data_IF_704503338401
#
_entry.id   IF_704503338401
#
_cell.length_a   1.000
_cell.length_b   1.000
_cell.length_c   1.000
_cell.angle_alpha   90.00
_cell.angle_beta   90.00
_cell.angle_gamma   90.00
#
_symmetry.space_group_name_H-M   'P 1'
#
loop_
_entity.id
_entity.type
_entity.pdbx_description
1 polymer ?
#
# COMPACT_ATOMS: atom_id res chain seq x y z
N UNK A 1 -24.49 -4.02 7.75
CA UNK A 1 -23.09 -3.79 7.66
C UNK A 1 -22.31 -5.00 8.46
N UNK A 2 -22.51 -5.56 9.18
CA UNK A 2 -21.14 -6.07 9.66
C UNK A 2 -20.79 -7.76 8.81
N UNK A 3 -21.09 -7.98 7.96
CA UNK A 3 -20.83 -9.13 6.95
C UNK A 3 -20.08 -8.70 6.07
N UNK A 4 -19.45 -7.85 5.60
CA UNK A 4 -18.48 -7.05 4.52
C UNK A 4 -17.36 -7.25 5.48
N UNK A 5 -16.81 -6.23 6.47
CA UNK A 5 -15.79 -6.97 7.48
C UNK A 5 -15.34 -7.91 7.62
N UNK A 6 -15.99 -9.42 7.69
CA UNK A 6 -15.79 -10.62 8.14
C UNK A 6 -14.87 -11.69 6.71
N UNK A 7 -15.66 -10.86 5.67
CA UNK A 7 -14.74 -11.65 4.33
C UNK A 7 -13.89 -10.70 4.03
N UNK A 8 -13.59 -9.79 3.89
CA UNK A 8 -12.40 -8.46 4.13
C UNK A 8 -11.25 -8.71 4.93
N UNK A 9 -11.46 -9.61 6.34
CA UNK A 9 -10.41 -9.73 7.37
C UNK A 9 -10.31 -11.39 6.85
N UNK A 10 -10.73 -12.23 6.00
CA UNK A 10 -10.42 -13.51 5.71
C UNK A 10 -9.81 -13.10 4.34
N UNK A 11 -9.81 -12.31 3.31
CA UNK A 11 -9.07 -12.15 2.52
C UNK A 11 -7.82 -11.54 2.56
N UNK A 12 -7.83 -10.13 4.03
CA UNK A 12 -6.87 -10.05 4.12
C UNK A 12 -5.31 -11.43 4.88
N UNK A 13 -6.05 -12.03 5.61
CA UNK A 13 -5.24 -13.51 6.24
C UNK A 13 -5.05 -13.96 5.07
N UNK A 14 -5.41 -14.24 3.75
CA UNK A 14 -5.04 -15.39 2.82
C UNK A 14 -4.32 -14.51 1.74
N UNK A 15 -4.17 -12.83 1.80
CA UNK A 15 -3.02 -12.16 0.64
C UNK A 15 -2.19 -12.48 1.63
N UNK A 16 -1.98 -12.77 3.09
CA UNK A 16 -0.65 -12.74 3.89
C UNK A 16 0.14 -13.87 4.02
N UNK A 17 -0.74 -15.04 4.07
CA UNK A 17 -0.15 -16.47 3.34
C UNK A 17 0.42 -16.44 2.16
N UNK A 18 -0.39 -16.26 1.61
CA UNK A 18 0.19 -16.10 0.07
C UNK A 18 1.46 -15.00 -0.14
N UNK A 19 1.52 -14.39 0.09
CA UNK A 19 2.69 -13.26 0.33
C UNK A 19 3.49 -13.80 0.85
N UNK A 20 3.56 -14.58 2.07
CA UNK A 20 4.33 -14.89 2.98
C UNK A 20 5.14 -15.87 1.92
N UNK A 21 4.25 -16.97 1.29
CA UNK A 21 4.46 -17.90 0.55
C UNK A 21 5.90 -17.33 -1.03
N UNK A 22 5.54 -15.92 -0.93
CA UNK A 22 6.44 -14.89 -2.31
C UNK A 22 5.53 -15.19 -3.52
N UNK A 23 4.00 -15.29 -3.43
CA UNK A 23 3.28 -14.94 -4.49
C UNK A 23 3.31 -13.45 -4.37
N UNK A 24 4.20 -13.26 -6.00
CA UNK A 24 3.98 -11.58 -5.72
C UNK A 24 2.47 -10.74 -5.78
N UNK A 25 1.57 -11.44 -6.92
CA UNK A 25 0.02 -10.64 -6.66
C UNK A 25 -0.51 -10.34 -5.41
N UNK A 26 -0.44 -11.50 -4.67
CA UNK A 26 -0.41 -11.39 -3.34
C UNK A 26 0.43 -10.66 -2.43
N UNK A 27 1.31 -9.98 -2.34
CA UNK A 27 2.34 -9.27 -1.77
C UNK A 27 1.44 -7.60 -2.49
N UNK A 28 0.71 -7.82 -3.44
CA UNK A 28 0.69 -6.15 -3.99
C UNK A 28 -0.92 -6.14 -3.68
N UNK A 29 -1.15 -7.02 -3.61
CA UNK A 29 -3.31 -7.04 -2.92
C UNK A 29 -3.14 -6.54 -1.00
N UNK A 30 -1.96 -6.98 -0.47
CA UNK A 30 -1.26 -7.32 1.21
C UNK A 30 -1.06 -5.35 1.15
N UNK A 31 -0.41 -4.89 -0.04
CA UNK A 31 -0.02 -3.91 0.32
C UNK A 31 -1.12 -2.29 -0.18
N UNK A 32 -2.27 -2.84 -0.96
CA UNK A 32 -3.53 -2.77 -0.93
C UNK A 32 -4.51 -2.61 0.13
N UNK A 33 -4.37 -3.65 0.72
CA UNK A 33 -5.58 -3.73 2.09
C UNK A 33 -4.54 -3.35 3.32
N UNK A 34 -3.09 -2.98 2.82
CA UNK A 34 -2.88 -1.84 3.98
C UNK A 34 -2.80 -0.31 3.77
N UNK A 35 -3.24 0.00 2.14
CA UNK A 35 -3.27 1.11 2.23
C UNK A 35 -4.53 1.56 2.29
N UNK A 36 -5.25 0.98 2.05
CA UNK A 36 -6.78 1.35 2.25
C UNK A 36 -7.83 0.75 3.46
N UNK A 37 -7.05 0.02 4.44
CA UNK A 37 -7.50 -0.84 5.65
C UNK A 37 -8.33 -1.54 5.31
N UNK A 38 -8.48 -2.19 4.31
CA UNK A 38 -9.10 -3.35 4.00
C UNK A 38 -9.02 -5.05 4.50
N UNK A 39 -9.88 -5.39 5.86
CA UNK A 39 -9.85 -6.44 6.88
C UNK A 39 -8.47 -6.20 7.57
N UNK A 40 -8.02 -5.14 7.48
CA UNK A 40 -6.84 -4.34 8.73
C UNK A 40 -7.03 -2.78 8.70
N UNK A 41 -6.58 -2.56 9.73
CA UNK A 41 -6.32 -1.28 9.91
C UNK A 41 -5.44 -0.34 8.37
N UNK A 42 -5.05 0.85 8.34
CA UNK A 42 -4.36 1.90 7.42
C UNK A 42 -3.11 1.91 7.71
N UNK A 43 -2.04 1.00 7.16
CA UNK A 43 -0.63 1.39 7.79
C UNK A 43 -0.11 1.29 6.49
N UNK A 44 0.31 2.61 5.72
CA UNK A 44 1.14 3.06 4.68
C UNK A 44 2.35 2.62 5.27
N UNK A 45 3.13 2.26 5.78
CA UNK A 45 4.49 1.82 6.09
C UNK A 45 4.40 0.45 5.65
N UNK A 46 3.76 -1.02 5.99
CA UNK A 46 3.19 -1.75 5.68
C UNK A 46 3.10 -1.88 4.49
N UNK A 47 2.18 -0.93 3.86
CA UNK A 47 1.62 -0.93 2.37
C UNK A 47 3.15 -0.68 1.53
N UNK A 48 3.87 0.23 2.04
CA UNK A 48 5.25 0.75 1.25
C UNK A 48 6.14 -0.49 1.19
N UNK A 49 6.24 -1.30 2.07
CA UNK A 49 7.00 -2.70 2.28
C UNK A 49 6.41 -3.40 1.14
N UNK A 50 5.33 -4.19 1.40
CA UNK A 50 4.55 -4.73 0.31
C UNK A 50 4.82 -4.66 -0.95
N UNK A 51 4.48 -3.55 -1.50
CA UNK A 51 4.76 -2.83 -3.10
C UNK A 51 6.12 -3.07 -3.33
N UNK A 52 6.99 -2.55 -2.23
CA UNK A 52 8.22 -2.27 -2.84
C UNK A 52 8.79 -3.80 -3.05
N UNK A 53 8.77 -4.75 -2.36
CA UNK A 53 9.24 -6.21 -2.76
C UNK A 53 8.71 -6.60 -3.50
N UNK A 54 7.50 -6.42 -4.25
CA UNK A 54 7.39 -7.29 -5.29
C UNK A 54 7.59 -5.97 -6.47
N UNK A 55 8.16 -5.00 -6.22
CA UNK A 55 8.55 -4.13 -7.48
C UNK A 55 9.87 -4.26 -7.39
N UNK A 56 10.63 -4.68 -6.55
CA UNK A 56 11.80 -4.82 -6.82
C UNK A 56 12.53 -6.49 -7.74
N UNK A 57 11.44 -6.99 -7.81
CA UNK A 57 10.93 -8.58 -8.45
C UNK A 57 10.28 -8.29 -10.04
N UNK A 58 10.10 -6.88 -10.28
CA UNK A 58 9.72 -6.41 -11.69
C UNK A 58 8.16 -6.11 -11.80
N UNK A 59 7.58 -6.46 -10.53
CA UNK A 59 5.93 -6.56 -10.64
C UNK A 59 5.52 -5.00 -11.29
N UNK A 60 5.19 -4.46 -12.26
CA UNK A 60 4.74 -3.62 -12.77
C UNK A 60 3.58 -2.70 -12.25
N UNK A 61 2.40 -3.52 -11.68
CA UNK A 61 1.42 -2.77 -10.97
C UNK A 61 1.68 -2.04 -9.49
N UNK A 62 3.29 -3.22 -8.85
CA UNK A 62 3.92 -3.02 -7.65
C UNK A 62 4.18 -1.26 -7.90
N UNK A 63 5.01 -1.45 -8.88
CA UNK A 63 5.71 -0.36 -8.68
C UNK A 63 5.13 0.74 -9.16
N UNK A 64 3.87 0.90 -9.73
CA UNK A 64 2.54 2.04 -10.00
C UNK A 64 1.93 1.94 -8.79
N UNK A 65 2.35 1.12 -8.46
CA UNK A 65 1.49 1.71 -6.51
C UNK A 65 2.55 2.02 -5.51
N UNK A 66 3.44 2.00 -6.26
CA UNK A 66 4.51 2.74 -5.09
C UNK A 66 4.26 4.05 -5.23
N UNK A 67 4.86 4.06 -6.63
CA UNK A 67 4.44 5.48 -7.38
C UNK A 67 3.36 6.81 -6.50
N UNK A 68 2.10 5.56 -7.14
CA UNK A 68 1.19 6.75 -6.34
C UNK A 68 1.21 6.41 -4.98
N UNK A 69 1.49 5.70 -3.90
CA UNK A 69 2.33 6.09 -2.57
C UNK A 69 2.57 6.91 -2.10
N UNK A 70 3.91 7.09 -2.68
CA UNK A 70 4.65 8.32 -2.85
C UNK A 70 4.40 9.86 -2.84
N UNK A 71 3.36 9.35 -4.04
CA UNK A 71 2.52 10.96 -4.40
C UNK A 71 1.61 10.96 -3.17
N UNK A 72 0.97 10.27 -2.37
CA UNK A 72 -0.17 10.20 -1.47
C UNK A 72 0.27 10.77 -0.66
N UNK A 73 1.69 10.13 -0.49
CA UNK A 73 2.29 10.91 0.88
C UNK A 73 2.98 12.40 0.86
N UNK A 74 3.19 12.34 0.27
CA UNK A 74 3.65 13.94 -0.78
C UNK A 74 2.51 14.71 -0.64
N UNK A 75 1.31 14.68 -0.95
CA UNK A 75 0.71 15.61 -0.65
C UNK A 75 0.00 15.75 0.54
N UNK A 76 0.41 14.81 1.63
CA UNK A 76 -0.30 14.71 3.00
C UNK A 76 0.86 15.88 3.80
N UNK A 77 2.23 16.13 3.11
CA UNK A 77 3.59 16.92 3.23
C UNK A 77 3.31 18.35 3.36
N UNK A 78 2.05 18.44 2.27
CA UNK A 78 1.74 19.83 1.70
C UNK A 78 0.56 20.65 2.14
N UNK A 79 0.06 19.76 2.59
CA UNK A 79 -0.86 20.84 3.30
C UNK A 79 -0.84 21.40 4.86
N UNK A 80 0.52 21.90 5.17
CA UNK A 80 1.04 22.70 6.32
C UNK A 80 2.03 23.64 5.77
N UNK A 81 2.22 24.44 5.30
CA UNK A 81 3.13 25.60 4.96
C UNK A 81 4.21 25.52 4.06
N UNK A 82 4.37 26.34 3.31
CA UNK A 82 5.19 27.16 2.49
C UNK A 82 6.76 26.75 2.37
N UNK A 83 7.40 26.32 1.01
CA UNK A 83 8.91 26.58 1.11
C UNK A 83 8.92 27.30 -0.33
N UNK A 84 8.87 29.25 0.10
CA UNK A 84 9.55 29.78 -0.96
C UNK A 84 10.65 29.43 -2.12
N UNK A 85 9.89 29.51 -3.02
CA UNK A 85 10.65 29.91 -4.14
C UNK A 85 11.54 30.75 -4.75
N UNK A 86 12.28 30.75 -4.02
CA UNK A 86 13.79 32.04 -4.15
C UNK A 86 14.62 31.05 -4.57
N UNK A 87 14.87 31.57 -5.95
CA UNK A 87 16.44 30.92 -6.76
C UNK A 87 16.45 29.53 -7.34
N UNK A 88 16.47 30.11 -8.53
CA UNK A 88 16.86 29.80 -9.62
C UNK A 88 16.14 30.11 -10.94
#
# INVERSE_FOLDING_TARGET
>A
MKKLKKDEVKAFECYKKSADQGFLDAQVELGYCYDKGIGTEVNKTKAFESYKMAAEKGHITAQNNLDLLHFNIKELVFDGTIIDKTEN
#
